data_IF_555993268325
#
_entry.id   IF_555993268325
#
_cell.length_a   1.000
_cell.length_b   1.000
_cell.length_c   1.000
_cell.angle_alpha   90.00
_cell.angle_beta   90.00
_cell.angle_gamma   90.00
#
_symmetry.space_group_name_H-M   'P 1'
#
loop_
_entity.id
_entity.type
_entity.pdbx_description
1 polymer ?
#
# COMPACT_ATOMS: atom_id res chain seq x y z
N UNK A 1 -3.46 -21.66 8.21
CA UNK A 1 -2.46 -20.41 7.67
C UNK A 1 -1.02 -21.28 8.23
N UNK A 2 -0.23 -21.07 7.34
CA UNK A 2 1.55 -21.14 7.47
C UNK A 2 1.88 -20.75 8.86
N UNK A 3 1.70 -19.93 9.67
CA UNK A 3 2.00 -18.66 10.55
C UNK A 3 1.03 -19.02 11.51
N UNK A 4 1.14 -19.25 13.11
CA UNK A 4 0.17 -19.08 14.11
C UNK A 4 0.41 -18.07 14.63
N UNK A 5 1.60 -17.24 14.65
CA UNK A 5 1.80 -16.32 15.33
C UNK A 5 2.01 -15.00 14.56
N UNK A 6 1.73 -14.12 14.28
CA UNK A 6 1.16 -12.74 13.52
C UNK A 6 1.62 -11.72 14.45
N UNK A 7 2.47 -10.83 14.37
CA UNK A 7 2.67 -8.85 14.54
C UNK A 7 2.01 -8.01 13.48
N UNK A 8 1.37 -7.62 13.53
CA UNK A 8 1.12 -6.33 13.10
C UNK A 8 1.40 -4.89 13.76
N UNK A 9 2.35 -4.30 13.02
CA UNK A 9 3.13 -3.05 13.59
C UNK A 9 2.15 -1.87 12.71
N UNK A 10 1.34 -1.17 13.49
CA UNK A 10 0.49 -0.02 13.02
C UNK A 10 -0.92 -0.64 13.22
N UNK A 11 -1.02 -1.79 14.11
CA UNK A 11 -2.23 -2.37 14.73
C UNK A 11 -3.32 -1.12 15.14
N UNK A 12 -3.46 -0.11 15.32
CA UNK A 12 -4.20 0.63 16.16
C UNK A 12 -4.45 2.23 14.68
N UNK A 13 -3.64 1.72 13.76
CA UNK A 13 -4.34 2.91 12.69
C UNK A 13 -5.34 2.45 11.65
N UNK A 14 -5.85 3.16 11.02
CA UNK A 14 -6.82 2.68 10.04
C UNK A 14 -6.45 1.19 9.18
N UNK A 15 -5.24 0.97 8.30
CA UNK A 15 -5.09 0.20 7.72
C UNK A 15 -4.87 -1.25 8.87
N UNK A 16 -4.02 -0.85 9.60
CA UNK A 16 -3.71 -1.67 10.48
C UNK A 16 -5.04 -2.51 11.06
N UNK A 17 -5.55 -1.71 11.32
CA UNK A 17 -7.03 -2.33 12.43
C UNK A 17 -7.86 -3.07 11.15
N UNK A 18 -8.15 -2.98 9.50
CA UNK A 18 -8.17 -3.78 8.69
C UNK A 18 -7.40 -5.33 8.13
N UNK A 19 -6.41 -5.32 8.77
CA UNK A 19 -5.41 -6.16 8.49
C UNK A 19 -5.60 -7.34 10.17
N UNK A 20 -5.53 -6.38 10.98
CA UNK A 20 -6.02 -7.54 12.61
C UNK A 20 -7.50 -8.22 12.29
N UNK A 21 -8.14 -7.74 11.94
CA UNK A 21 -9.73 -7.98 11.65
C UNK A 21 -9.30 -8.97 10.21
N UNK A 22 -8.82 -9.35 9.67
CA UNK A 22 -8.82 -10.28 8.54
C UNK A 22 -8.14 -11.43 8.56
N UNK A 23 -6.69 -11.41 9.81
CA UNK A 23 -6.32 -12.69 10.25
C UNK A 23 -6.93 -13.08 11.80
N UNK A 24 -7.50 -12.14 12.44
CA UNK A 24 -7.49 -12.56 14.12
C UNK A 24 -8.34 -14.01 14.15
N UNK A 25 -9.45 -14.17 12.85
CA UNK A 25 -9.75 -15.86 13.04
C UNK A 25 -8.97 -16.87 12.73
N UNK A 26 -7.97 -16.65 12.04
CA UNK A 26 -7.38 -16.78 11.43
C UNK A 26 -5.33 -17.57 12.18
N UNK A 27 -5.15 -16.54 12.62
CA UNK A 27 -3.82 -16.42 13.34
C UNK A 27 -4.18 -16.12 15.12
N UNK A 28 -3.18 -16.05 15.87
CA UNK A 28 -2.97 -15.70 16.85
C UNK A 28 -2.54 -14.26 16.75
N UNK A 29 -3.07 -13.13 16.52
CA UNK A 29 -2.46 -12.09 16.40
C UNK A 29 -1.99 -10.88 17.05
N UNK A 30 -1.22 -10.25 17.35
CA UNK A 30 -0.77 -9.33 18.34
C UNK A 30 -0.39 -7.78 17.90
N UNK A 31 -0.87 -6.94 17.97
CA UNK A 31 -0.36 -5.50 17.64
C UNK A 31 0.91 -4.74 18.32
N UNK A 32 1.32 -4.10 17.68
CA UNK A 32 2.26 -2.66 18.12
C UNK A 32 1.86 -1.64 17.43
N UNK A 33 1.50 -0.23 18.52
CA UNK A 33 1.22 0.75 18.19
C UNK A 33 1.56 1.95 18.83
N UNK A 34 1.15 2.97 19.18
CA UNK A 34 1.76 4.18 19.63
C UNK A 34 0.52 4.59 20.43
N UNK A 35 -0.79 3.92 19.44
CA UNK A 35 -2.22 4.11 19.82
C UNK A 35 -2.73 2.51 20.10
N UNK A 36 -3.86 2.08 21.32
CA UNK A 36 -4.63 1.36 21.27
C UNK A 36 -5.40 1.31 19.89
N UNK A 37 -5.62 -0.07 19.14
CA UNK A 37 -6.20 -0.43 18.05
C UNK A 37 -7.82 -0.94 18.73
N UNK A 38 -8.68 -0.76 17.80
CA UNK A 38 -10.23 -1.67 18.32
C UNK A 38 -10.27 -2.72 18.56
N UNK A 39 -9.80 -3.38 18.31
CA UNK A 39 -9.45 -5.41 18.79
C UNK A 39 -8.84 -5.34 19.63
N UNK A 40 -9.72 -6.50 20.49
CA UNK A 40 -9.09 -7.51 22.03
C UNK A 40 -8.09 -8.17 21.30
N UNK A 41 -6.87 -7.86 21.00
CA UNK A 41 -5.52 -8.72 20.69
C UNK A 41 -4.68 -8.66 21.77
N UNK A 42 -3.47 -9.41 22.20
CA UNK A 42 -2.24 -8.84 22.86
C UNK A 42 -1.46 -7.47 22.29
N UNK A 43 -1.58 -6.79 23.13
CA UNK A 43 -1.14 -5.46 22.19
C UNK A 43 0.25 -4.92 23.29
N UNK A 44 1.68 -4.84 22.25
CA UNK A 44 2.41 -3.46 23.24
C UNK A 44 2.40 -2.23 22.61
N UNK A 45 2.29 -1.40 23.76
CA UNK A 45 1.98 0.05 23.43
C UNK A 45 3.64 0.70 23.21
N UNK A 46 3.55 1.41 21.92
CA UNK A 46 4.47 1.85 21.38
C UNK A 46 5.46 2.35 19.92
N UNK A 47 6.51 2.81 20.41
CA UNK A 47 7.02 3.46 18.61
C UNK A 47 8.01 2.33 18.13
N UNK A 48 7.70 2.26 16.70
CA UNK A 48 8.68 1.40 15.93
C UNK A 48 9.64 2.23 15.93
N UNK A 49 9.87 3.58 16.66
CA UNK A 49 11.58 4.55 16.69
C UNK A 49 12.07 3.36 17.97
N UNK A 50 11.28 3.26 19.04
CA UNK A 50 11.96 3.05 19.86
C UNK A 50 12.54 1.00 19.40
N UNK A 51 14.07 0.53 19.47
CA UNK A 51 14.04 -0.87 19.09
C UNK A 51 14.04 -1.86 20.67
N UNK A 52 14.15 -1.23 21.45
CA UNK A 52 13.66 -2.16 22.58
C UNK A 52 11.70 -2.70 22.92
N UNK A 53 11.60 -1.90 22.44
CA UNK A 53 9.43 -1.93 22.24
C UNK A 53 9.60 -2.90 21.37
N UNK A 54 10.43 -2.70 20.01
CA UNK A 54 9.91 -3.50 18.61
C UNK A 54 10.50 -4.52 18.85
N UNK A 55 11.89 -5.04 19.72
CA UNK A 55 12.66 -6.08 20.17
C UNK A 55 11.32 -7.18 21.18
N UNK A 56 11.04 -6.63 22.13
CA UNK A 56 9.79 -7.04 22.84
C UNK A 56 8.41 -7.74 22.24
N UNK A 57 8.54 -6.85 21.00
CA UNK A 57 6.77 -7.24 20.41
C UNK A 57 6.81 -8.14 19.18
N UNK A 58 8.60 -8.69 19.31
CA UNK A 58 8.93 -9.38 17.73
C UNK A 58 9.19 -10.67 18.22
N UNK A 59 9.40 -10.77 20.37
CA UNK A 59 9.36 -12.06 20.92
C UNK A 59 8.49 -13.08 20.33
N UNK A 60 8.70 -14.21 20.26
CA UNK A 60 7.96 -15.47 19.97
C UNK A 60 7.03 -15.51 18.52
N UNK A 61 7.07 -14.61 17.73
CA UNK A 61 6.37 -14.16 16.59
C UNK A 61 6.81 -14.84 15.52
N UNK A 62 6.52 -15.72 14.91
CA UNK A 62 6.13 -16.29 13.16
C UNK A 62 6.31 -15.11 11.98
N UNK A 63 5.71 -14.41 12.24
CA UNK A 63 5.86 -13.50 10.90
C UNK A 63 5.50 -11.98 11.54
N UNK A 64 5.53 -10.78 10.59
CA UNK A 64 5.36 -9.68 11.05
C UNK A 64 4.46 -8.90 9.96
N UNK A 65 3.84 -8.45 10.07
CA UNK A 65 3.10 -7.47 8.49
C UNK A 65 3.33 -5.90 9.34
N UNK A 66 4.01 -5.30 8.89
CA UNK A 66 4.76 -3.94 8.75
C UNK A 66 4.21 -3.19 8.63
N UNK A 67 3.25 -2.64 8.99
CA UNK A 67 2.29 -0.96 8.96
C UNK A 67 2.42 0.07 9.07
N UNK A 68 2.97 0.09 10.12
CA UNK A 68 3.44 1.43 11.20
C UNK A 68 4.22 2.70 10.09
N UNK A 69 3.77 3.54 9.91
CA UNK A 69 4.49 4.58 9.32
C UNK A 69 3.59 5.50 9.47
N UNK A 70 4.53 6.52 8.90
CA UNK A 70 3.62 8.32 8.77
C UNK A 70 2.95 8.07 7.23
N UNK A 71 1.83 8.13 6.89
CA UNK A 71 1.64 7.31 5.49
C UNK A 71 1.34 7.96 4.69
N UNK A 72 1.64 9.97 4.70
CA UNK A 72 1.69 10.40 3.57
C UNK A 72 2.72 11.90 3.99
N UNK A 73 2.49 12.37 3.10
CA UNK A 73 3.70 14.05 2.97
C UNK A 73 2.97 14.91 3.98
N UNK A 74 1.65 14.81 4.24
CA UNK A 74 1.58 15.37 5.11
C UNK A 74 1.42 15.18 6.72
N UNK A 75 1.86 14.39 7.40
CA UNK A 75 1.48 13.45 8.10
C UNK A 75 3.02 13.59 9.29
N UNK A 76 3.79 14.76 8.97
CA UNK A 76 4.51 15.18 9.85
C UNK A 76 5.73 16.17 8.81
N UNK A 77 6.92 16.80 9.31
CA UNK A 77 7.97 16.68 8.71
C UNK A 77 8.75 15.69 7.61
N UNK A 78 9.38 16.24 7.03
CA UNK A 78 10.50 15.23 5.93
C UNK A 78 11.42 14.41 6.83
N UNK A 79 11.45 15.16 8.28
CA UNK A 79 12.60 14.48 9.29
C UNK A 79 11.52 13.54 10.29
N UNK A 80 10.51 13.54 10.46
CA UNK A 80 9.86 12.58 11.18
C UNK A 80 9.12 11.34 10.07
N UNK A 81 9.26 11.98 9.16
CA UNK A 81 8.87 10.67 8.16
C UNK A 81 10.00 9.98 8.04
N UNK A 82 11.09 10.23 7.27
CA UNK A 82 12.29 9.63 7.59
C UNK A 82 12.37 8.65 9.02
N UNK A 83 12.78 9.62 10.53
CA UNK A 83 12.82 9.14 11.28
C UNK A 83 11.66 7.21 11.95
N UNK A 84 10.09 7.88 11.79
CA UNK A 84 9.26 6.96 11.69
C UNK A 84 9.44 5.47 10.67
N UNK A 85 9.53 5.85 8.83
CA UNK A 85 9.36 4.65 8.13
C UNK A 85 10.94 4.43 8.31
N UNK A 86 11.60 4.90 8.15
CA UNK A 86 13.34 4.49 7.97
C UNK A 86 13.63 3.62 8.91
N UNK A 87 13.65 4.51 9.99
CA UNK A 87 14.22 3.57 11.02
C UNK A 87 13.47 2.92 11.98
N UNK A 88 12.43 3.57 11.98
CA UNK A 88 11.37 2.43 12.31
C UNK A 88 11.14 0.69 11.49
N UNK A 89 11.62 1.43 10.13
CA UNK A 89 11.33 -0.54 9.69
C UNK A 89 12.35 -1.02 9.98
N UNK A 90 13.47 -0.18 9.96
CA UNK A 90 15.23 -0.94 9.82
C UNK A 90 15.11 -1.61 11.72
N UNK A 91 14.91 -0.84 12.74
CA UNK A 91 14.36 -1.65 14.07
C UNK A 91 13.31 -2.90 14.06
N UNK A 92 12.35 -2.84 12.70
CA UNK A 92 11.37 -3.82 13.03
C UNK A 92 12.11 -4.96 12.00
N UNK A 93 12.81 -4.91 10.97
CA UNK A 93 13.43 -6.00 10.09
C UNK A 93 14.50 -6.51 10.99
N UNK A 94 15.43 -5.60 12.01
CA UNK A 94 16.51 -5.94 12.76
C UNK A 94 15.85 -7.11 13.95
N UNK A 95 14.55 -6.60 14.81
CA UNK A 95 14.26 -7.05 15.55
C UNK A 95 13.66 -8.44 15.48
N UNK A 96 12.86 -8.56 13.94
CA UNK A 96 12.53 -9.35 13.12
C UNK A 96 13.45 -10.93 12.99
N UNK A 97 14.99 -10.48 12.35
CA UNK A 97 15.85 -11.12 12.80
C UNK A 97 16.11 -11.78 13.75
N UNK A 98 16.66 -11.29 14.38
CA UNK A 98 16.83 -11.27 15.93
C UNK A 98 16.04 -12.61 16.67
N UNK A 99 14.93 -12.20 16.76
CA UNK A 99 13.74 -12.90 17.22
C UNK A 99 13.59 -14.05 16.43
N UNK A 100 14.30 -14.76 15.47
CA UNK A 100 14.04 -15.71 14.62
C UNK A 100 12.40 -15.51 13.27
N UNK A 101 12.00 -14.58 13.36
CA UNK A 101 10.77 -14.43 12.52
C UNK A 101 11.12 -15.19 11.18
N UNK A 102 10.50 -15.46 10.56
CA UNK A 102 10.13 -16.47 9.61
C UNK A 102 10.04 -15.39 8.20
N UNK A 103 9.35 -14.64 8.06
CA UNK A 103 8.41 -13.77 7.07
C UNK A 103 8.00 -12.24 7.61
N UNK A 104 8.88 -11.36 6.79
CA UNK A 104 7.58 -9.80 7.02
C UNK A 104 7.04 -9.69 5.67
N UNK A 105 6.27 -8.81 5.73
CA UNK A 105 5.39 -8.32 4.52
C UNK A 105 5.77 -6.91 5.18
N UNK A 106 6.30 -5.67 4.14
CA UNK A 106 6.65 -4.69 4.41
C UNK A 106 5.30 -4.03 3.26
N UNK A 107 5.08 -2.95 4.10
CA UNK A 107 3.93 -2.06 3.25
C UNK A 107 4.97 -0.81 2.76
N UNK A 108 4.98 -0.78 1.35
CA UNK A 108 5.38 0.30 0.50
C UNK A 108 4.21 1.32 0.36
N UNK A 109 4.65 1.79 -1.12
CA UNK A 109 3.27 2.32 -1.89
C UNK A 109 3.82 2.82 -3.10
N UNK A 110 3.16 2.74 -4.18
CA UNK A 110 2.76 3.07 -5.50
C UNK A 110 3.93 4.67 -5.11
N UNK A 111 3.42 5.44 -4.84
CA UNK A 111 4.15 6.66 -4.80
C UNK A 111 5.71 6.63 -4.58
N UNK A 112 6.33 5.55 -4.83
CA UNK A 112 7.80 4.97 -4.79
C UNK A 112 7.94 5.42 -7.01
N UNK A 113 6.90 5.04 -7.78
CA UNK A 113 7.14 5.51 -8.69
C UNK A 113 6.99 6.86 -9.28
N UNK A 114 6.95 7.94 -8.40
CA UNK A 114 6.53 8.94 -8.80
C UNK A 114 5.73 9.98 -8.87
N UNK A 115 4.35 8.86 -9.35
CA UNK A 115 2.79 9.57 -9.41
C UNK A 115 1.86 10.22 -8.79
N UNK A 116 2.47 10.05 -7.33
CA UNK A 116 2.32 11.32 -6.72
C UNK A 116 2.39 12.90 -6.94
N UNK A 117 1.28 13.60 -7.06
CA UNK A 117 1.81 15.32 -7.79
C UNK A 117 1.73 15.77 -6.34
N UNK A 118 3.05 16.50 -5.99
CA UNK A 118 2.58 17.74 -4.81
C UNK A 118 3.15 18.91 -5.01
N UNK A 119 3.53 18.86 -6.24
CA UNK A 119 3.49 20.24 -6.70
C UNK A 119 3.94 20.12 -8.56
N UNK A 120 3.81 21.04 -9.32
CA UNK A 120 3.71 20.52 -10.65
C UNK A 120 3.29 19.42 -11.33
N UNK A 121 3.93 18.96 -12.40
CA UNK A 121 3.15 18.09 -13.15
C UNK A 121 3.32 16.28 -12.84
N UNK A 122 2.91 15.65 -13.06
CA UNK A 122 2.96 13.98 -12.68
C UNK A 122 3.85 13.90 -13.68
N UNK A 123 5.51 12.97 -12.99
CA UNK A 123 5.89 12.44 -13.85
C UNK A 123 5.04 11.36 -14.64
N UNK A 124 5.64 11.13 -16.09
CA UNK A 124 4.83 10.25 -17.34
C UNK A 124 5.86 8.67 -17.27
N UNK A 125 4.93 7.77 -16.64
CA UNK A 125 5.62 6.38 -16.93
C UNK A 125 6.37 6.16 -17.84
N UNK A 126 7.51 5.03 -18.37
CA UNK A 126 8.34 5.27 -19.78
C UNK A 126 7.30 4.21 -20.24
N UNK A 127 6.35 3.00 -19.92
CA UNK A 127 5.59 2.10 -20.37
C UNK A 127 4.39 1.90 -19.39
N UNK A 128 3.77 1.25 -20.22
CA UNK A 128 2.53 0.82 -19.95
C UNK A 128 1.92 -0.82 -19.95
N UNK A 129 1.32 -1.41 -19.08
CA UNK A 129 1.33 -1.31 -17.53
C UNK A 129 2.54 -0.98 -16.77
N UNK A 130 2.41 -0.55 -16.04
CA UNK A 130 3.44 -0.17 -15.11
C UNK A 130 3.74 -1.74 -14.37
N UNK A 131 4.99 -2.25 -14.36
CA UNK A 131 4.71 -3.59 -13.52
C UNK A 131 5.86 -3.08 -12.69
N UNK A 132 7.04 -4.14 -11.88
CA UNK A 132 7.85 -4.40 -10.60
C UNK A 132 9.34 -3.67 -11.14
N UNK A 133 9.91 -3.86 -12.71
CA UNK A 133 10.71 -3.21 -12.85
C UNK A 133 10.89 -1.92 -13.48
N UNK A 134 9.88 -1.09 -13.72
CA UNK A 134 9.75 -0.04 -13.85
C UNK A 134 10.10 0.90 -13.02
N UNK A 135 10.95 1.99 -13.63
CA UNK A 135 12.26 2.52 -12.77
C UNK A 135 11.01 3.19 -11.92
N UNK A 136 12.07 3.31 -10.25
CA UNK A 136 11.47 4.40 -9.66
C UNK A 136 12.00 5.65 -9.02
N UNK A 137 11.14 6.46 -8.80
CA UNK A 137 11.30 7.92 -8.63
C UNK A 137 10.90 8.70 -7.94
N UNK A 138 10.74 8.25 -6.55
CA UNK A 138 10.78 8.73 -5.66
C UNK A 138 11.07 10.47 -5.53
N UNK A 139 9.80 11.21 -5.47
CA UNK A 139 10.36 12.47 -5.23
C UNK A 139 9.63 13.73 -4.32
N UNK A 140 9.58 12.95 -2.72
CA UNK A 140 9.02 13.95 -1.60
C UNK A 140 9.57 12.57 -0.75
N UNK A 141 10.04 13.49 0.53
CA UNK A 141 9.86 12.20 1.67
C UNK A 141 9.25 11.03 1.89
N UNK A 142 7.85 10.83 1.57
CA UNK A 142 7.24 10.02 1.88
C UNK A 142 7.64 9.26 0.47
N UNK A 143 7.73 9.55 -0.19
CA UNK A 143 8.04 8.03 -1.52
C UNK A 143 9.18 7.49 -1.24
N UNK A 144 10.51 8.89 -0.73
CA UNK A 144 11.60 8.14 -0.95
C UNK A 144 11.89 7.42 0.47
N UNK A 145 10.94 7.57 1.68
CA UNK A 145 11.34 6.74 3.01
C UNK A 145 10.82 5.29 2.12
N UNK A 146 9.58 5.12 1.42
CA UNK A 146 8.64 4.05 1.06
C UNK A 146 9.96 2.89 0.50
N UNK A 147 11.07 4.01 -0.58
CA UNK A 147 11.84 3.18 -1.62
C UNK A 147 12.97 2.74 -0.59
N UNK A 148 13.78 3.81 0.60
CA UNK A 148 14.16 2.87 1.58
C UNK A 148 13.98 1.69 2.22
N UNK A 149 12.44 1.97 2.44
CA UNK A 149 12.24 0.46 3.34
C UNK A 149 12.24 -0.79 2.36
N UNK A 150 12.00 -0.55 0.99
CA UNK A 150 12.30 -1.46 -0.29
C UNK A 150 13.59 -2.03 0.32
N UNK A 151 14.50 -1.15 0.03
CA UNK A 151 16.18 -1.31 -0.22
C UNK A 151 16.50 -2.20 1.04
N UNK A 152 16.13 -1.91 2.21
CA UNK A 152 16.31 -2.42 3.65
C UNK A 152 15.76 -3.69 3.25
N UNK A 153 14.41 -4.08 2.98
CA UNK A 153 13.88 -5.36 2.76
C UNK A 153 14.90 -6.13 1.94
N UNK A 154 15.17 -5.47 0.70
CA UNK A 154 16.23 -6.83 -0.37
C UNK A 154 17.34 -6.75 0.58
N UNK A 155 17.80 -6.03 1.13
CA UNK A 155 19.28 -6.21 2.08
C UNK A 155 19.20 -7.39 2.75
N UNK A 156 17.75 -7.61 3.97
CA UNK A 156 17.62 -8.64 4.89
C UNK A 156 16.98 -9.65 4.00
N UNK A 157 16.43 -9.83 2.66
CA UNK A 157 16.11 -10.88 1.60
C UNK A 157 17.24 -11.61 1.55
N UNK A 158 18.07 -11.05 1.36
CA UNK A 158 19.25 -11.32 1.08
C UNK A 158 20.69 -12.02 1.80
N UNK A 159 20.47 -11.36 3.25
CA UNK A 159 21.33 -11.95 4.22
C UNK A 159 20.85 -12.16 5.24
N UNK A 160 19.64 -12.76 5.04
CA UNK A 160 19.12 -13.81 6.32
C UNK A 160 18.09 -14.61 5.60
N UNK A 161 18.15 -15.62 6.15
CA UNK A 161 16.78 -16.64 6.11
C UNK A 161 15.39 -16.28 6.59
N UNK A 162 15.09 -14.87 6.86
CA UNK A 162 13.64 -14.21 6.66
C UNK A 162 13.03 -13.85 5.48
N UNK A 163 11.67 -14.65 4.83
CA UNK A 163 11.37 -14.08 3.69
C UNK A 163 10.93 -13.19 4.07
N UNK A 164 11.41 -12.06 2.96
CA UNK A 164 10.64 -10.43 3.13
C UNK A 164 9.99 -10.43 1.54
N UNK A 165 8.78 -10.42 1.91
CA UNK A 165 7.78 -9.42 0.98
C UNK A 165 7.22 -8.17 0.84
N UNK A 166 6.97 -7.39 -0.07
CA UNK A 166 6.73 -5.51 -0.57
C UNK A 166 5.29 -5.97 -0.96
N UNK A 167 4.41 -5.17 -0.34
CA UNK A 167 3.20 -4.76 -0.58
C UNK A 167 2.89 -3.24 -1.32
N UNK A 168 3.03 -2.82 -2.40
CA UNK A 168 2.54 -1.61 -2.82
C UNK A 168 1.25 -1.12 -3.27
N UNK A 169 0.68 -1.06 -1.97
CA UNK A 169 -0.83 -0.37 -1.88
C UNK A 169 -0.68 0.92 -2.99
N UNK A 170 -1.78 1.11 -3.64
CA UNK A 170 -2.02 2.70 -4.12
C UNK A 170 -3.10 3.17 -2.94
N UNK A 171 -4.20 4.44 -3.46
CA UNK A 171 -4.81 5.23 -2.11
C UNK A 171 -5.40 4.33 -1.66
N UNK A 172 -5.53 4.13 -0.40
CA UNK A 172 -6.41 3.50 0.33
C UNK A 172 -8.01 3.91 0.28
N UNK A 173 -8.83 3.33 -0.31
CA UNK A 173 -10.17 4.21 0.16
C UNK A 173 -11.24 3.57 0.99
N UNK A 174 -11.16 3.83 2.42
CA UNK A 174 -11.60 3.91 3.68
C UNK A 174 -13.04 4.30 3.43
N UNK A 175 -14.00 3.86 4.11
CA UNK A 175 -15.47 4.16 4.08
C UNK A 175 -15.52 5.86 4.68
N UNK A 176 -14.61 6.24 5.33
CA UNK A 176 -15.17 7.34 5.93
C UNK A 176 -14.79 8.56 4.39
N UNK A 177 -14.16 8.18 3.26
CA UNK A 177 -13.68 8.77 2.06
C UNK A 177 -14.53 9.10 1.15
N UNK A 178 -15.63 7.98 1.07
CA UNK A 178 -16.33 7.55 0.07
C UNK A 178 -17.45 8.93 -0.70
N UNK A 179 -17.91 9.59 0.76
CA UNK A 179 -18.70 10.82 0.21
C UNK A 179 -17.64 11.58 -0.95
N UNK A 180 -16.31 12.20 -0.15
CA UNK A 180 -15.45 12.80 -1.03
C UNK A 180 -15.85 12.13 -2.62
N UNK A 181 -14.83 10.48 -2.80
CA UNK A 181 -15.49 10.17 -4.05
C UNK A 181 -16.69 9.92 -4.49
N UNK A 182 -17.96 10.37 -4.02
CA UNK A 182 -18.91 10.52 -5.04
C UNK A 182 -19.01 12.48 -5.33
N UNK A 183 -18.46 12.98 -4.31
CA UNK A 183 -18.38 14.51 -4.87
C UNK A 183 -17.62 14.69 -5.82
N UNK A 184 -16.41 14.30 -5.79
CA UNK A 184 -15.42 14.14 -7.05
C UNK A 184 -16.14 13.59 -8.36
N UNK A 185 -16.47 12.76 -8.51
CA UNK A 185 -17.48 12.05 -8.93
C UNK A 185 -18.33 12.47 -9.64
N UNK A 186 -19.34 13.47 -8.99
CA UNK A 186 -20.37 14.08 -9.44
C UNK A 186 -19.75 15.82 -9.88
N UNK A 187 -18.38 16.32 -9.64
CA UNK A 187 -18.13 17.41 -10.62
C UNK A 187 -16.61 17.32 -10.94
N UNK A 188 -15.90 16.51 -11.48
CA UNK A 188 -14.92 15.63 -11.93
C UNK A 188 -13.82 17.03 -12.14
N UNK A 189 -14.23 18.27 -12.77
CA UNK A 189 -13.47 19.52 -13.65
C UNK A 189 -13.58 20.39 -12.19
N UNK A 190 -14.77 20.65 -11.77
CA UNK A 190 -14.64 21.75 -10.41
C UNK A 190 -14.39 21.13 -9.09
N UNK A 191 -14.05 20.12 -8.86
CA UNK A 191 -13.99 19.87 -6.89
C UNK A 191 -12.53 19.99 -6.84
N UNK A 192 -12.14 21.01 -6.02
CA UNK A 192 -11.02 21.22 -5.79
C UNK A 192 -10.20 20.89 -4.58
N UNK A 193 -11.04 19.67 -3.78
CA UNK A 193 -10.24 19.21 -2.68
C UNK A 193 -11.44 18.66 -1.79
N UNK A 194 -11.08 17.69 -0.58
CA UNK A 194 -11.90 17.44 0.11
C UNK A 194 -12.08 18.76 1.32
N UNK A 195 -14.00 18.72 1.40
CA UNK A 195 -14.72 19.65 2.05
C UNK A 195 -13.92 19.42 3.88
N UNK A 196 -13.86 17.98 4.15
CA UNK A 196 -13.74 17.17 5.41
C UNK A 196 -12.09 17.33 5.76
N UNK A 197 -10.86 18.58 5.38
CA UNK A 197 -10.22 18.87 5.58
C UNK A 197 -8.92 17.84 5.39
N UNK A 198 -9.03 16.91 4.42
CA UNK A 198 -7.89 16.26 3.85
C UNK A 198 -7.22 17.32 3.21
N UNK A 199 -5.83 16.92 2.23
CA UNK A 199 -5.29 17.88 1.69
C UNK A 199 -4.88 17.75 0.27
N UNK A 200 -5.27 16.42 0.42
CA UNK A 200 -5.48 15.71 -1.25
C UNK A 200 -6.87 14.84 -1.43
N UNK A 201 -7.27 15.85 -3.09
CA UNK A 201 -8.37 14.74 -3.42
C UNK A 201 -8.49 12.95 -3.17
N UNK A 202 -9.91 12.76 -2.62
CA UNK A 202 -10.25 11.24 -3.04
C UNK A 202 -9.67 10.44 -4.34
N UNK A 203 -9.87 9.43 -4.04
CA UNK A 203 -9.37 8.45 -5.24
C UNK A 203 -7.96 8.66 -5.47
N UNK A 204 -6.91 9.39 -5.43
CA UNK A 204 -5.18 9.02 -5.25
C UNK A 204 -5.11 10.06 -6.50
N UNK A 205 -4.14 10.96 -6.35
CA UNK A 205 -3.66 11.71 -7.62
C UNK A 205 -4.56 12.02 -8.99
N UNK A 206 -3.73 12.12 -9.90
CA UNK A 206 -4.48 12.27 -11.17
C UNK A 206 -5.17 11.58 -11.73
N UNK A 207 -4.78 10.06 -11.66
CA UNK A 207 -5.45 8.74 -12.42
C UNK A 207 -6.74 8.29 -11.71
N UNK A 208 -6.97 8.64 -10.60
CA UNK A 208 -7.81 8.21 -9.58
C UNK A 208 -7.62 6.49 -9.02
N UNK A 209 -6.31 6.31 -9.07
CA UNK A 209 -6.73 4.74 -8.23
C UNK A 209 -6.60 4.42 -7.18
N UNK A 210 -7.16 3.93 -6.59
CA UNK A 210 -7.97 3.15 -5.45
C UNK A 210 -7.74 1.90 -5.06
N UNK A 211 -7.58 1.23 -3.84
CA UNK A 211 -7.66 0.00 -3.23
C UNK A 211 -8.95 -0.14 -2.06
N UNK A 212 -9.95 -0.85 -1.92
CA UNK A 212 -10.50 -1.02 -0.90
C UNK A 212 -9.70 -1.53 0.70
N UNK A 213 -9.59 -0.76 1.52
CA UNK A 213 -9.00 -1.35 2.86
C UNK A 213 -9.24 -3.07 2.66
N UNK A 214 -10.18 -3.86 2.61
CA UNK A 214 -10.59 -4.95 2.63
C UNK A 214 -9.75 -5.69 2.12
N UNK A 215 -10.00 -5.42 0.97
CA UNK A 215 -9.22 -6.27 -0.27
C UNK A 215 -7.37 -6.17 -0.15
N UNK A 216 -6.75 -5.19 0.24
CA UNK A 216 -5.42 -4.69 0.60
C UNK A 216 -5.23 -5.89 1.72
N UNK A 217 -6.17 -5.42 3.22
CA UNK A 217 -6.37 -6.76 4.04
C UNK A 217 -5.95 -7.93 3.95
N UNK A 218 -7.15 -8.20 2.87
CA UNK A 218 -6.69 -9.57 1.95
C UNK A 218 -5.53 -9.93 1.23
N UNK A 219 -4.91 -9.21 0.56
CA UNK A 219 -3.84 -8.92 0.06
C UNK A 219 -2.12 -9.47 0.57
N UNK A 220 -2.43 -8.97 1.96
CA UNK A 220 -1.95 -9.14 3.57
C UNK A 220 -1.77 -10.57 3.70
N UNK A 221 -2.89 -11.08 4.29
CA UNK A 221 -2.94 -12.37 4.24
C UNK A 221 -2.56 -13.14 3.81
N UNK A 222 -2.76 -13.14 1.99
CA UNK A 222 -2.29 -14.15 0.76
C UNK A 222 -1.15 -14.14 0.73
N UNK A 223 -0.38 -12.98 1.01
CA UNK A 223 1.23 -12.64 0.80
C UNK A 223 1.80 -13.75 2.09
N UNK A 224 0.81 -13.78 3.35
CA UNK A 224 1.37 -14.49 3.98
C UNK A 224 1.05 -15.63 3.99
N UNK A 225 0.40 -16.34 3.37
CA UNK A 225 -0.01 -17.57 3.03
C UNK A 225 0.25 -18.77 1.81
N UNK A 226 0.85 -17.68 0.81
CA UNK A 226 2.10 -18.26 -0.18
C UNK A 226 2.87 -18.55 0.05
N UNK A 227 2.97 -20.13 -0.79
CA UNK A 227 4.53 -20.78 -0.91
C UNK A 227 5.81 -20.10 -1.81
N UNK A 228 6.72 -20.69 -0.95
CA UNK A 228 8.13 -19.75 -2.10
C UNK A 228 7.95 -18.76 -2.52
N UNK A 229 7.86 -17.68 -2.05
CA UNK A 229 7.31 -16.44 -2.23
C UNK A 229 8.51 -15.20 -3.26
N UNK A 230 8.42 -14.56 -4.02
CA UNK A 230 9.44 -14.03 -4.62
C UNK A 230 9.17 -12.62 -3.15
N UNK A 231 10.60 -12.05 -3.19
CA UNK A 231 10.81 -10.81 -2.76
C UNK A 231 9.94 -9.79 -3.13
N UNK A 232 9.05 -9.53 -4.34
CA UNK A 232 8.24 -8.58 -4.72
C UNK A 232 8.62 -7.46 -6.17
N UNK A 233 8.55 -6.54 -5.86
CA UNK A 233 7.00 -5.55 -5.24
C UNK A 233 5.65 -6.24 -6.05
N UNK A 234 4.33 -6.77 -4.86
CA UNK A 234 3.42 -6.74 -5.59
C UNK A 234 2.68 -5.18 -5.65
N UNK A 235 2.08 -4.69 -6.62
CA UNK A 235 1.28 -3.51 -6.92
C UNK A 235 -0.55 -4.37 -6.44
N UNK A 236 -0.74 -3.24 -6.08
CA UNK A 236 -2.30 -3.93 -5.26
C UNK A 236 -3.35 -2.41 -5.34
N UNK A 237 -3.79 -2.74 -6.12
CA UNK A 237 -5.20 -2.08 -6.83
C UNK A 237 -6.63 -2.52 -6.77
N UNK A 238 -7.77 -2.10 -6.97
CA UNK A 238 -8.56 -2.35 -7.46
C UNK A 238 -8.50 -2.59 -9.08
N UNK A 239 -9.40 -2.91 -9.69
CA UNK A 239 -9.58 -3.95 -11.17
C UNK A 239 -9.71 -2.56 -12.40
N UNK A 240 -10.03 -1.31 -11.38
CA UNK A 240 -10.73 0.00 -12.50
C UNK A 240 -10.44 0.94 -11.33
N UNK A 241 -9.85 2.16 -12.36
CA UNK A 241 -9.78 3.65 -11.67
C UNK A 241 -10.95 4.40 -11.34
N UNK A 242 -11.48 5.06 -10.64
CA UNK A 242 -12.24 5.95 -10.16
C UNK A 242 -12.87 7.43 -11.89
N UNK A 243 -11.80 7.48 -12.51
CA UNK A 243 -11.64 8.46 -13.11
C UNK A 243 -12.82 8.10 -14.13
N UNK A 244 -13.61 9.50 -14.75
CA UNK A 244 -15.34 9.09 -15.23
C UNK A 244 -14.73 8.61 -17.05
N UNK A 245 -13.13 8.97 -17.51
CA UNK A 245 -13.12 8.62 -18.61
C UNK A 245 -11.89 7.69 -18.54
N UNK A 246 -12.08 6.41 -19.88
CA UNK A 246 -10.98 5.91 -19.87
C UNK A 246 -9.35 5.85 -19.42
N UNK A 247 -8.91 5.24 -19.16
CA UNK A 247 -7.23 5.43 -18.14
C UNK A 247 -6.17 5.89 -19.38
N UNK A 248 -6.72 5.26 -20.39
CA UNK A 248 -5.47 5.73 -21.95
C UNK A 248 -5.70 7.09 -21.93
N UNK A 249 -7.23 7.71 -22.40
CA UNK A 249 -7.57 8.76 -22.79
C UNK A 249 -6.99 9.95 -21.85
N UNK A 250 -7.51 9.48 -20.41
CA UNK A 250 -7.01 10.44 -19.10
C UNK A 250 -5.49 10.46 -19.49
N UNK A 251 -4.93 9.59 -18.97
CA UNK A 251 -3.10 10.01 -19.09
C UNK A 251 -2.89 10.73 -20.09
N UNK A 252 -3.18 10.42 -21.31
CA UNK A 252 -2.60 11.31 -22.53
C UNK A 252 -3.48 12.55 -22.65
N UNK A 253 -4.37 13.28 -22.25
CA UNK A 253 -4.87 14.53 -21.92
C UNK A 253 -3.84 14.88 -20.36
N UNK A 254 -3.48 14.45 -19.84
CA UNK A 254 -3.02 14.83 -18.56
C UNK A 254 -1.48 15.02 -18.64
N UNK A 255 -0.77 14.48 -19.83
CA UNK A 255 0.40 14.09 -20.82
C UNK A 255 0.46 15.20 -21.66
N UNK A 256 -0.17 15.39 -22.14
CA UNK A 256 -0.73 16.25 -23.52
C UNK A 256 0.29 15.40 -24.58
N UNK A 257 0.49 14.11 -24.42
CA UNK A 257 0.77 12.75 -25.12
C UNK A 257 0.55 11.71 -24.86
N UNK A 258 0.43 10.79 -25.69
CA UNK A 258 0.50 8.64 -24.95
C UNK A 258 1.52 8.67 -25.07
N UNK A 259 1.80 7.79 -24.01
CA UNK A 259 2.29 6.76 -23.56
C UNK A 259 2.78 5.14 -24.19
N UNK A 260 3.58 4.63 -24.29
CA UNK A 260 3.91 3.47 -24.99
C UNK A 260 3.14 2.43 -24.01
N UNK A 261 2.02 1.48 -24.98
CA UNK A 261 1.49 0.68 -24.18
C UNK A 261 1.99 -0.63 -24.98
N UNK A 262 2.81 -1.30 -23.78
CA UNK A 262 3.43 -3.05 -23.47
C UNK A 262 2.46 -3.99 -23.41
N UNK A 263 1.38 -4.06 -23.08
CA UNK A 263 0.32 -4.64 -22.77
C UNK A 263 -1.05 -3.86 -23.06
N UNK A 264 -1.71 -4.10 -24.85
CA UNK A 264 -2.92 -2.81 -24.96
C UNK A 264 -3.97 -4.00 -24.81
N UNK A 265 -3.75 -5.41 -24.50
CA UNK A 265 -5.09 -6.30 -24.20
C UNK A 265 -5.58 -5.96 -22.88
N UNK A 266 -4.66 -5.30 -21.87
CA UNK A 266 -4.95 -5.14 -20.83
C UNK A 266 -6.45 -3.46 -20.88
N UNK A 267 -6.34 -2.79 -21.45
CA UNK A 267 -7.12 -1.95 -21.85
C UNK A 267 -8.01 -1.98 -22.56
N UNK A 268 -7.94 -2.92 -24.03
CA UNK A 268 -9.00 -3.30 -24.56
C UNK A 268 -10.06 -4.22 -23.80
N UNK A 269 -9.58 -5.11 -22.74
CA UNK A 269 -10.21 -5.76 -22.00
C UNK A 269 -11.34 -4.66 -20.86
N UNK A 270 -10.64 -3.89 -20.19
CA UNK A 270 -11.09 -3.08 -19.40
C UNK A 270 -10.46 -1.70 -19.75
N UNK A 271 -11.17 -0.85 -20.15
CA UNK A 271 -10.60 0.78 -20.24
C UNK A 271 -10.03 1.30 -19.36
N UNK A 272 -10.89 1.28 -18.30
CA UNK A 272 -10.72 1.57 -16.93
C UNK A 272 -9.85 1.12 -16.14
N UNK A 273 -9.12 -0.12 -16.65
CA UNK A 273 -7.38 -0.80 -16.21
C UNK A 273 -6.79 0.62 -15.08
N UNK A 274 -6.10 0.30 -14.18
CA UNK A 274 -5.14 1.00 -13.42
C UNK A 274 -3.96 1.13 -14.27
N UNK A 275 -3.09 1.79 -14.11
CA UNK A 275 -1.79 2.19 -14.71
C UNK A 275 -0.75 0.53 -14.51
N UNK A 276 -1.18 -0.11 -13.46
CA UNK A 276 -0.56 -0.82 -13.35
C UNK A 276 -0.66 -2.42 -13.39
N UNK A 277 0.31 -3.17 -14.04
CA UNK A 277 0.69 -4.60 -14.27
C UNK A 277 0.03 -5.41 -12.57
N UNK A 278 -1.09 -5.63 -12.68
CA UNK A 278 -1.82 -6.46 -11.78
C UNK A 278 -1.22 -7.80 -11.66
N UNK A 279 -0.66 -8.41 -12.49
CA UNK A 279 -0.66 -9.81 -12.66
C UNK A 279 0.25 -10.79 -11.91
N UNK A 280 1.58 -9.90 -11.49
CA UNK A 280 2.00 -10.67 -10.48
C UNK A 280 1.79 -10.62 -9.36
N UNK A 281 0.86 -9.86 -8.42
CA UNK A 281 -0.10 -10.45 -7.40
C UNK A 281 -1.17 -11.41 -7.71
N UNK A 282 -1.71 -11.15 -9.30
CA UNK A 282 -3.40 -12.23 -9.63
C UNK A 282 -1.98 -13.55 -9.16
N UNK A 283 -0.96 -13.59 -10.20
CA UNK A 283 -0.38 -15.27 -10.08
C UNK A 283 0.56 -16.09 -9.16
N UNK A 284 1.04 -14.70 -8.43
CA UNK A 284 2.14 -15.61 -7.43
C UNK A 284 0.82 -15.48 -6.27
N UNK A 285 0.27 -14.41 -5.57
CA UNK A 285 0.01 -14.43 -4.63
C UNK A 285 -2.13 -14.86 -4.47
N UNK A 286 -2.45 -14.82 -5.61
CA UNK A 286 -3.74 -15.44 -5.67
C UNK A 286 -4.82 -14.29 -5.58
N UNK A 287 -3.82 -12.98 -5.44
CA UNK A 287 -5.22 -11.77 -5.35
C UNK A 287 -5.42 -11.04 -6.42
N UNK A 288 -6.73 -10.86 -6.16
CA UNK A 288 -7.90 -10.06 -7.26
C UNK A 288 -8.71 -9.28 -6.82
N UNK A 289 -8.96 -7.58 -6.76
CA UNK A 289 -9.53 -7.35 -5.76
C UNK A 289 -10.93 -7.16 -6.20
N UNK A 290 -11.94 -7.46 -5.05
CA UNK A 290 -13.30 -7.91 -5.07
C UNK A 290 -14.52 -6.84 -4.86
N UNK A 291 -13.75 -5.48 -4.11
CA UNK A 291 -14.58 -4.71 -4.17
C UNK A 291 -14.44 -3.63 -5.46
N UNK A 292 -15.67 -3.37 -5.92
CA UNK A 292 -15.88 -2.59 -7.02
C UNK A 292 -16.67 -1.34 -6.71
N UNK A 293 -15.80 0.39 -6.44
CA UNK A 293 -16.42 1.20 -5.89
C UNK A 293 -16.86 2.36 -7.06
N UNK A 294 -16.10 1.53 -8.53
CA UNK A 294 -16.82 2.30 -10.12
C UNK A 294 -17.83 1.93 -10.22
N UNK A 295 -18.65 0.77 -9.96
CA UNK A 295 -19.67 -0.05 -10.45
C UNK A 295 -20.99 0.79 -9.16
N UNK A 296 -20.45 1.52 -7.74
CA UNK A 296 -21.04 1.90 -6.99
C UNK A 296 -21.23 3.80 -7.56
N UNK A 297 -20.40 4.30 -8.19
CA UNK A 297 -20.28 5.57 -9.00
C UNK A 297 -20.86 5.48 -10.24
N UNK A 298 -20.78 4.81 -11.25
CA UNK A 298 -21.26 4.65 -12.11
C UNK A 298 -22.02 3.61 -13.03
N UNK A 299 -23.40 3.50 -12.17
CA UNK A 299 -24.24 2.10 -12.39
C UNK A 299 -24.24 1.69 -13.58
N UNK A 300 -23.68 0.58 -14.05
CA UNK A 300 -24.73 0.11 -15.57
C UNK A 300 -26.28 0.84 -15.90
N UNK A 301 -26.52 1.61 -16.46
CA UNK A 301 -27.77 1.86 -16.88
C UNK A 301 -28.64 0.28 -17.59
#
# INVERSE_FOLDING_TARGET
MQFERVLVTGAGGLLGSYVVNELQSRAQVSGLDITFGRHEIPFTRGSVEDPAVVAEACQGQDAVIHVAARPNIWSGSGTEIMQTNVVGTWNVLQAAEEAGVKRIILTSSDSVLGYTVTSGAMIPPDYLPVDPDHPLRATDPYALSKLLCEQMGRSFSLRCKMEVLIIRPVYVLYPEFECEVRARAANPTGYKGPEAGGRQPAGGGPIWHYVDPRDLARAFRLALEVRNPRFGPYLISARSTLAPEPTLDRLARILGRRIPVKKPEVYSANPYAPLYDLAPARDDLGFEAGHDMRGLLYPAA
#
